data_IF_371059052843
#
_entry.id   IF_371059052843
#
_cell.length_a   1.000
_cell.length_b   1.000
_cell.length_c   1.000
_cell.angle_alpha   90.00
_cell.angle_beta   90.00
_cell.angle_gamma   90.00
#
_symmetry.space_group_name_H-M   'P 1'
#
loop_
_entity.id
_entity.type
_entity.pdbx_description
1 polymer ?
#
# COMPACT_ATOMS: atom_id res chain seq x y z
N UNK A 1 -15.60 -3.57 3.53
CA UNK A 1 -15.46 -4.87 3.44
C UNK A 1 -15.42 -4.71 4.52
N UNK A 2 -15.44 -6.51 5.72
CA UNK A 2 -15.63 -6.69 7.01
C UNK A 2 -14.55 -5.95 8.18
N UNK A 3 -14.94 -5.47 8.98
CA UNK A 3 -14.38 -4.34 10.24
C UNK A 3 -13.23 -5.50 10.56
N UNK A 4 -11.86 -6.05 10.40
CA UNK A 4 -10.90 -7.22 10.32
C UNK A 4 -9.84 -5.84 10.29
N UNK A 5 -9.44 -5.70 11.71
CA UNK A 5 -8.21 -5.12 11.94
C UNK A 5 -7.20 -5.71 11.49
N UNK A 6 -6.24 -5.02 10.03
CA UNK A 6 -5.35 -5.53 9.45
C UNK A 6 -4.00 -5.83 9.98
N UNK A 7 -3.81 -6.68 10.94
CA UNK A 7 -3.43 -6.84 12.05
C UNK A 7 -1.57 -6.72 11.66
N UNK A 8 -1.47 -7.05 10.00
CA UNK A 8 -0.26 -6.88 9.68
C UNK A 8 -0.39 -6.26 8.15
N UNK A 9 0.02 -5.16 7.64
CA UNK A 9 -0.25 -4.55 6.17
C UNK A 9 1.10 -5.00 5.72
N UNK A 10 0.84 -5.44 4.24
CA UNK A 10 1.76 -5.27 3.90
C UNK A 10 3.23 -4.02 3.93
N UNK A 11 4.26 -3.93 2.98
CA UNK A 11 5.39 -3.18 3.46
C UNK A 11 5.14 -2.31 2.41
N UNK A 12 4.27 -2.53 1.18
CA UNK A 12 3.55 -1.39 0.10
C UNK A 12 2.54 -0.24 0.78
N UNK A 13 2.00 -0.53 1.81
CA UNK A 13 1.10 -0.13 2.67
C UNK A 13 1.11 0.31 4.37
N UNK A 14 0.62 1.57 4.48
CA UNK A 14 1.11 1.94 5.98
C UNK A 14 0.04 2.85 6.27
N UNK A 15 -0.44 2.68 7.67
CA UNK A 15 -1.58 3.39 7.93
C UNK A 15 -1.26 5.00 7.54
N UNK A 16 -2.23 5.85 7.67
CA UNK A 16 -2.30 6.89 7.21
C UNK A 16 -2.00 8.19 8.11
N UNK A 17 -1.35 9.00 7.83
CA UNK A 17 -1.14 10.02 9.29
C UNK A 17 -2.55 11.21 8.94
N UNK A 18 -2.68 12.08 9.91
CA UNK A 18 -3.72 12.97 10.08
C UNK A 18 -3.41 13.91 9.00
N UNK A 19 -2.51 14.33 8.37
CA UNK A 19 -2.03 15.37 7.17
C UNK A 19 -2.95 13.98 6.02
N UNK A 20 -2.53 12.81 5.80
CA UNK A 20 -3.08 12.26 4.77
C UNK A 20 -4.24 12.06 4.84
N UNK A 21 -5.38 12.03 5.64
CA UNK A 21 -7.03 11.88 6.13
C UNK A 21 -7.14 12.75 5.01
N UNK A 22 -6.73 14.69 5.44
CA UNK A 22 -6.84 15.64 4.88
C UNK A 22 -6.65 16.01 3.66
N UNK A 23 -5.48 14.91 2.75
CA UNK A 23 -5.64 15.43 1.47
C UNK A 23 -6.75 14.22 0.57
N UNK A 24 -6.58 13.22 1.50
CA UNK A 24 -7.33 11.91 1.20
C UNK A 24 -8.90 12.83 1.09
N UNK A 25 -9.79 13.27 1.98
CA UNK A 25 -11.24 13.92 2.09
C UNK A 25 -11.16 15.14 0.97
N UNK A 26 -10.28 15.67 0.73
CA UNK A 26 -9.79 16.73 -0.38
C UNK A 26 -10.21 16.30 -1.61
N UNK A 27 -9.28 15.07 -2.12
CA UNK A 27 -8.94 14.38 -3.30
C UNK A 27 -10.66 13.07 -3.10
N UNK A 28 -11.40 12.96 -2.42
CA UNK A 28 -13.03 12.39 -2.51
C UNK A 28 -13.99 13.04 -2.48
N UNK A 29 -13.94 14.29 -2.30
CA UNK A 29 -15.43 15.50 -1.77
C UNK A 29 -15.72 15.21 -1.25
N UNK A 30 -15.65 14.28 0.01
CA UNK A 30 -16.24 13.86 0.87
C UNK A 30 -15.76 13.61 2.44
N UNK A 31 -16.14 14.32 3.48
CA UNK A 31 -15.15 14.00 5.04
C UNK A 31 -15.17 12.49 4.91
N UNK A 32 -13.97 12.29 5.68
CA UNK A 32 -13.33 10.43 6.17
C UNK A 32 -14.04 10.56 7.33
N UNK A 33 -15.17 9.39 7.65
CA UNK A 33 -16.08 9.05 8.73
C UNK A 33 -15.26 9.42 9.66
N UNK A 34 -14.75 9.77 11.23
CA UNK A 34 -13.81 9.46 12.18
C UNK A 34 -13.76 7.73 12.33
N UNK A 35 -14.83 6.94 12.23
CA UNK A 35 -14.34 5.86 12.10
C UNK A 35 -13.42 4.86 10.80
N UNK A 36 -13.46 5.46 9.91
CA UNK A 36 -12.66 4.98 8.98
C UNK A 36 -11.26 4.62 8.91
N UNK A 37 -10.74 2.92 8.80
CA UNK A 37 -9.63 3.04 8.73
C UNK A 37 -8.42 3.42 7.82
N UNK A 38 -7.63 4.55 7.69
CA UNK A 38 -7.35 5.23 6.31
C UNK A 38 -6.22 4.41 6.29
N UNK A 39 -5.66 4.58 4.79
CA UNK A 39 -4.48 3.54 5.07
C UNK A 39 -3.66 4.38 3.17
N UNK A 40 -2.20 4.76 3.44
CA UNK A 40 -1.63 5.23 2.05
C UNK A 40 -0.52 3.83 2.02
N UNK A 41 0.02 3.96 0.09
CA UNK A 41 1.00 3.25 -0.08
C UNK A 41 0.89 3.45 -1.53
N UNK A 42 1.94 2.40 -1.74
CA UNK A 42 2.26 2.45 -3.81
C UNK A 42 1.93 0.96 -3.93
N UNK A 43 0.49 1.05 -4.66
CA UNK A 43 0.22 -0.24 -5.69
C UNK A 43 1.00 -0.33 -7.02
N UNK A 44 2.38 -1.02 -6.90
CA UNK A 44 3.03 -1.11 -8.13
C UNK A 44 1.73 -2.51 -8.65
N UNK A 45 0.82 -2.19 -10.01
CA UNK A 45 0.27 -2.74 -10.79
C UNK A 45 -0.04 -4.15 -10.64
N UNK A 46 -0.91 -4.42 -9.61
CA UNK A 46 -1.87 -5.67 -9.04
C UNK A 46 -2.51 -5.52 -10.52
N UNK A 47 -3.20 -5.13 -10.80
CA UNK A 47 -4.37 -4.76 -12.33
C UNK A 47 -3.62 -5.35 -13.57
N UNK A 48 -2.16 -5.48 -13.66
CA UNK A 48 -1.27 -5.87 -14.65
C UNK A 48 -1.82 -7.77 -15.39
N UNK A 49 -1.95 -8.24 -16.37
CA UNK A 49 -2.39 -9.28 -16.60
C UNK A 49 -0.88 -9.97 -17.46
N UNK A 50 -0.48 -11.14 -17.14
CA UNK A 50 1.05 -11.53 -17.68
C UNK A 50 2.15 -11.67 -16.80
N UNK A 51 3.24 -11.39 -17.78
CA UNK A 51 4.70 -11.06 -17.53
C UNK A 51 4.57 -9.88 -16.08
N UNK A 52 4.17 -8.44 -16.47
CA UNK A 52 4.26 -7.52 -15.61
C UNK A 52 3.80 -7.70 -14.28
N UNK A 53 2.24 -8.55 -14.30
CA UNK A 53 2.08 -8.91 -13.01
C UNK A 53 2.77 -9.61 -12.35
N UNK A 54 3.36 -11.09 -13.10
CA UNK A 54 4.28 -12.38 -12.46
C UNK A 54 5.46 -11.23 -11.81
N UNK A 55 6.23 -10.20 -12.72
CA UNK A 55 7.72 -9.53 -11.98
C UNK A 55 7.41 -9.04 -11.15
N UNK A 56 6.17 -8.05 -10.89
CA UNK A 56 5.48 -7.30 -9.45
C UNK A 56 5.27 -8.27 -8.26
N UNK A 57 4.32 -9.22 -8.64
CA UNK A 57 4.17 -10.31 -7.62
C UNK A 57 5.74 -10.63 -7.17
N UNK A 58 6.51 -10.91 -8.15
CA UNK A 58 7.97 -11.46 -7.50
C UNK A 58 8.62 -10.74 -6.50
N UNK A 59 8.38 -9.31 -6.90
CA UNK A 59 9.31 -8.59 -6.43
C UNK A 59 8.28 -8.00 -5.20
N UNK A 60 7.10 -7.93 -4.92
CA UNK A 60 6.03 -7.53 -3.86
C UNK A 60 6.53 -8.75 -2.76
N UNK A 61 6.41 -10.35 -2.99
CA UNK A 61 6.64 -11.36 -2.37
C UNK A 61 8.20 -11.07 -2.00
N UNK A 62 9.00 -10.46 -2.44
CA UNK A 62 10.97 -10.49 -2.22
C UNK A 62 10.54 -9.71 -0.91
N UNK A 63 10.71 -9.27 -1.15
CA UNK A 63 10.10 -7.39 -0.32
C UNK A 63 9.64 -7.97 1.44
N UNK A 64 8.36 -8.69 1.08
CA UNK A 64 7.65 -9.31 2.35
C UNK A 64 8.49 -10.12 2.91
N UNK A 65 8.99 -11.27 2.13
CA UNK A 65 9.85 -11.95 2.90
C UNK A 65 11.42 -11.92 3.68
N UNK A 66 11.93 -10.60 2.67
CA UNK A 66 13.42 -9.65 2.63
C UNK A 66 13.44 -8.69 2.71
N UNK A 67 12.76 -7.93 3.64
CA UNK A 67 12.63 -6.70 3.45
C UNK A 67 13.93 -5.66 3.48
N UNK A 68 15.36 -6.24 4.09
CA UNK A 68 16.20 -5.75 3.58
C UNK A 68 17.16 -5.94 2.48
N UNK A 69 16.46 -6.52 1.47
CA UNK A 69 17.02 -6.55 0.23
C UNK A 69 16.05 -5.53 -0.84
N UNK A 70 15.02 -4.91 -0.21
CA UNK A 70 14.55 -3.82 -0.79
C UNK A 70 14.15 -2.74 0.04
N UNK A 71 15.60 -2.27 0.69
CA UNK A 71 15.19 -1.06 1.47
C UNK A 71 15.12 0.05 0.79
N UNK A 72 14.85 0.50 -1.08
CA UNK A 72 14.99 1.68 -1.50
C UNK A 72 14.83 1.78 -3.20
N UNK A 73 15.11 2.63 -3.62
CA UNK A 73 14.93 2.72 -5.18
C UNK A 73 15.87 2.29 -5.98
N UNK A 74 16.99 2.46 -5.28
CA UNK A 74 18.23 1.83 -5.59
C UNK A 74 18.38 0.06 -5.54
N UNK A 75 17.30 -0.76 -4.76
CA UNK A 75 17.71 -1.68 -4.56
C UNK A 75 16.72 -2.41 -5.29
N UNK A 76 15.86 -1.25 -6.18
CA UNK A 76 14.71 -1.64 -6.12
C UNK A 76 14.60 -0.99 -8.18
N UNK A 77 15.67 -1.61 -8.94
CA UNK A 77 16.09 -2.01 -9.93
C UNK A 77 15.84 -3.20 -10.62
#
# INVERSE_FOLDING_TARGET
MPEGEITELPHALKKAEPADQLEFSKASGSELTEKASCYKGVFYNYLSIGMDAQVAYGFHHLRDEKPYLAQGPVANK
#
